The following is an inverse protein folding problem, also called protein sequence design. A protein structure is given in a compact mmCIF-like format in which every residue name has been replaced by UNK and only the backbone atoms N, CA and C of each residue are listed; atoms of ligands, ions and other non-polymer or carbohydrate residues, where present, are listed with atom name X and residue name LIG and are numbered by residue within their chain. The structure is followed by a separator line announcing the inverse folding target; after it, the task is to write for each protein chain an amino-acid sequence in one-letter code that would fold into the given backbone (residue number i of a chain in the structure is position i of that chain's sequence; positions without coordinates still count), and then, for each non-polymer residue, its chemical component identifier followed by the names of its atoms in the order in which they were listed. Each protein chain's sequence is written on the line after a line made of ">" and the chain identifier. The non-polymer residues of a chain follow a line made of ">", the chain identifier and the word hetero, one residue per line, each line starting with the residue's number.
data_IF_063154433243
#
_entry.id   IF_063154433243
#
_cell.length_a   1.000
_cell.length_b   1.000
_cell.length_c   1.000
_cell.angle_alpha   90.00
_cell.angle_beta   90.00
_cell.angle_gamma   90.00
#
_symmetry.space_group_name_H-M   'P 1'
#
loop_
_entity.id
_entity.type
_entity.pdbx_description
1 polymer ?
#
# COMPACT_ATOMS: atom_id res chain seq x y z
N UNK A 1 -65.54 44.40 5.25
CA UNK A 1 -65.59 42.96 5.11
C UNK A 1 -64.54 42.80 3.75
N UNK A 2 -63.12 43.71 3.93
CA UNK A 2 -62.10 43.66 3.29
C UNK A 2 -61.04 43.20 3.86
N UNK A 3 -60.97 43.16 5.29
CA UNK A 3 -59.47 42.87 6.14
C UNK A 3 -59.33 41.84 6.38
N UNK A 4 -60.37 40.30 6.41
CA UNK A 4 -60.89 39.06 7.00
C UNK A 4 -59.72 38.38 5.62
N UNK A 5 -59.79 38.90 4.63
CA UNK A 5 -59.13 38.08 3.01
C UNK A 5 -57.60 38.32 3.17
N UNK A 6 -56.84 39.35 3.57
CA UNK A 6 -55.64 39.42 3.40
C UNK A 6 -54.56 38.43 4.54
N UNK A 7 -55.26 38.14 5.44
CA UNK A 7 -54.35 37.77 6.72
C UNK A 7 -54.69 36.21 6.06
N UNK A 8 -55.74 35.66 5.76
CA UNK A 8 -55.43 34.27 5.11
C UNK A 8 -54.01 34.11 4.12
N UNK A 9 -53.86 34.87 3.31
CA UNK A 9 -53.31 34.95 2.08
C UNK A 9 -51.86 34.57 2.25
N UNK A 10 -51.53 35.23 3.51
CA UNK A 10 -49.67 35.31 4.19
C UNK A 10 -49.75 33.89 5.17
N UNK A 11 -50.84 33.51 5.86
CA UNK A 11 -50.69 31.93 6.51
C UNK A 11 -50.39 30.66 5.23
N UNK A 12 -51.07 31.13 4.21
CA UNK A 12 -51.04 29.31 3.05
C UNK A 12 -49.82 29.90 2.32
N UNK A 13 -48.83 31.32 2.07
CA UNK A 13 -47.74 31.35 1.36
C UNK A 13 -46.77 30.76 2.22
N UNK A 14 -46.19 30.95 3.72
CA UNK A 14 -45.25 30.56 4.58
C UNK A 14 -45.30 29.05 4.95
N UNK A 15 -46.66 28.56 4.39
CA UNK A 15 -46.62 26.70 4.38
C UNK A 15 -45.97 26.02 3.34
N UNK A 16 -46.50 26.97 2.49
CA UNK A 16 -45.73 26.44 0.74
C UNK A 16 -44.00 27.10 0.33
N UNK A 17 -43.61 28.01 0.84
CA UNK A 17 -42.35 28.49 1.11
C UNK A 17 -41.39 27.03 2.25
N UNK A 18 -42.10 26.80 3.27
CA UNK A 18 -41.18 26.19 4.56
C UNK A 18 -41.19 24.76 3.63
N UNK A 19 -42.14 23.77 2.37
CA UNK A 19 -42.71 22.93 2.16
C UNK A 19 -41.80 22.43 1.26
N UNK A 20 -41.59 23.59 0.27
CA UNK A 20 -40.56 23.31 -1.17
C UNK A 20 -39.04 23.49 0.00
N UNK A 21 -38.36 23.76 1.20
CA UNK A 21 -37.28 24.06 1.26
C UNK A 21 -36.83 22.34 1.87
N UNK A 22 -37.66 22.54 2.74
CA UNK A 22 -37.82 20.74 3.46
C UNK A 22 -37.89 19.96 2.41
N UNK A 23 -38.38 19.83 0.95
CA UNK A 23 -38.28 18.93 -0.17
C UNK A 23 -36.79 18.90 -0.64
N UNK A 24 -36.31 20.37 -1.18
CA UNK A 24 -34.64 20.32 -1.65
C UNK A 24 -33.77 19.85 -0.68
N UNK A 25 -34.03 20.32 0.48
CA UNK A 25 -32.81 19.57 1.54
C UNK A 25 -32.77 18.12 1.76
N UNK A 26 -34.10 17.36 1.82
CA UNK A 26 -34.03 15.88 1.52
C UNK A 26 -33.39 15.25 0.45
N UNK A 27 -32.95 16.05 -0.74
CA UNK A 27 -32.64 15.33 -1.55
C UNK A 27 -30.87 14.61 -1.53
N UNK A 28 -30.35 15.45 -0.89
CA UNK A 28 -28.49 14.98 -0.38
C UNK A 28 -27.97 13.61 0.20
N UNK A 29 -28.67 12.93 0.45
CA UNK A 29 -28.34 11.92 1.49
C UNK A 29 -28.96 9.98 1.13
N UNK A 30 -29.50 10.14 -0.06
CA UNK A 30 -30.29 9.09 -0.57
C UNK A 30 -30.18 8.35 -1.72
N UNK A 31 -29.09 8.62 -2.61
CA UNK A 31 -28.87 8.28 -3.79
C UNK A 31 -27.34 7.21 -3.47
N UNK A 32 -26.95 7.70 -2.63
CA UNK A 32 -25.54 6.82 -2.38
C UNK A 32 -26.25 5.19 -2.26
N UNK A 33 -26.91 5.65 -1.11
CA UNK A 33 -27.86 4.00 -0.43
C UNK A 33 -28.65 3.62 -1.58
N UNK A 34 -29.55 4.22 -2.81
CA UNK A 34 -29.79 3.44 -3.94
C UNK A 34 -28.96 3.01 -5.22
N UNK A 35 -27.49 3.51 -5.39
CA UNK A 35 -26.70 2.71 -6.17
C UNK A 35 -26.40 1.78 -5.46
N UNK A 36 -26.21 1.46 -4.07
CA UNK A 36 -25.60 0.53 -3.40
C UNK A 36 -26.61 -0.49 -3.52
N UNK A 37 -27.60 -0.32 -3.65
CA UNK A 37 -28.92 -1.49 -3.56
C UNK A 37 -29.21 -1.88 -5.36
N UNK A 38 -28.80 -1.14 -6.00
CA UNK A 38 -28.42 -1.47 -7.31
C UNK A 38 -27.90 -2.53 -7.62
N UNK A 39 -26.55 -1.33 -7.34
CA UNK A 39 -25.13 -2.26 -7.99
C UNK A 39 -24.96 -3.76 -6.79
N UNK A 40 -25.21 -3.58 -5.75
CA UNK A 40 -24.55 -4.39 -4.52
C UNK A 40 -25.13 -6.00 -4.65
N UNK A 41 -26.31 -6.04 -5.50
CA UNK A 41 -27.18 -7.49 -5.74
C UNK A 41 -26.71 -8.09 -4.02
N UNK A 42 -26.86 -9.56 -4.24
CA UNK A 42 -26.96 -10.53 -2.93
C UNK A 42 -26.27 -9.47 -1.86
N UNK A 43 -25.17 -9.06 -1.74
CA UNK A 43 -24.19 -8.65 -1.31
C UNK A 43 -24.94 -7.36 -0.38
N UNK A 44 -26.21 -6.52 -0.35
CA UNK A 44 -27.25 -5.66 0.25
C UNK A 44 -28.06 -6.85 1.06
N UNK A 45 -28.34 -8.21 1.10
CA UNK A 45 -28.73 -8.83 2.10
C UNK A 45 -27.64 -8.77 3.35
N UNK A 46 -28.39 -8.89 4.40
CA UNK A 46 -27.77 -9.39 5.30
C UNK A 46 -27.10 -10.85 5.18
N UNK A 47 -25.91 -10.75 5.67
CA UNK A 47 -25.12 -11.65 5.54
C UNK A 47 -25.64 -13.04 6.23
N UNK A 48 -25.73 -14.11 5.84
CA UNK A 48 -26.12 -15.05 6.69
C UNK A 48 -25.19 -15.26 7.84
N UNK A 49 -25.85 -15.30 9.31
CA UNK A 49 -24.91 -15.54 10.42
C UNK A 49 -23.88 -16.40 10.52
N UNK A 50 -22.33 -16.10 10.65
CA UNK A 50 -21.04 -17.00 10.52
C UNK A 50 -21.54 -18.18 11.00
N UNK A 51 -21.73 -19.96 10.59
CA UNK A 51 -22.40 -20.57 11.17
C UNK A 51 -21.21 -20.94 12.31
N UNK A 52 -22.26 -22.02 13.14
CA UNK A 52 -21.33 -21.46 14.74
C UNK A 52 -21.56 -19.88 15.66
N UNK A 53 -22.58 -19.10 15.09
CA UNK A 53 -22.53 -18.36 15.79
C UNK A 53 -23.15 -18.22 17.35
N UNK A 54 -23.34 -18.81 17.41
CA UNK A 54 -24.27 -19.44 18.56
C UNK A 54 -23.77 -20.74 19.51
N UNK A 55 -22.20 -21.02 18.63
CA UNK A 55 -21.90 -21.67 19.54
C UNK A 55 -20.64 -21.52 20.39
N UNK A 56 -21.06 -22.00 21.54
CA UNK A 56 -19.84 -21.53 22.26
C UNK A 56 -18.47 -21.51 21.33
N UNK A 57 -17.31 -20.86 21.50
CA UNK A 57 -16.04 -20.87 20.90
C UNK A 57 -15.29 -21.72 21.21
N UNK A 58 -15.10 -22.95 20.37
CA UNK A 58 -14.15 -24.38 21.14
C UNK A 58 -12.65 -23.63 21.65
N UNK A 59 -12.83 -24.17 22.66
CA UNK A 59 -11.51 -23.79 23.98
C UNK A 59 -10.23 -23.56 23.07
N UNK A 60 -9.99 -22.01 22.74
CA UNK A 60 -8.61 -21.75 22.19
C UNK A 60 -7.34 -22.49 23.07
N UNK A 61 -7.64 -23.25 24.36
CA UNK A 61 -6.53 -23.49 25.23
C UNK A 61 -6.31 -24.71 24.54
N UNK A 62 -7.07 -25.59 23.80
CA UNK A 62 -7.41 -27.04 23.48
C UNK A 62 -6.16 -26.57 22.33
N UNK A 63 -4.83 -26.07 22.33
CA UNK A 63 -3.96 -26.41 21.11
C UNK A 63 -3.02 -27.73 21.08
N UNK A 64 -3.65 -28.54 19.99
CA UNK A 64 -2.57 -29.83 20.11
C UNK A 64 -1.62 -30.00 20.40
N UNK A 65 -1.04 -30.58 21.27
CA UNK A 65 0.10 -31.06 21.71
C UNK A 65 1.20 -30.58 20.70
N UNK A 66 2.30 -29.84 21.14
CA UNK A 66 3.42 -29.76 19.84
C UNK A 66 4.27 -30.46 19.20
N UNK A 67 4.27 -30.91 17.85
CA UNK A 67 4.93 -31.65 17.50
C UNK A 67 6.15 -31.90 18.08
N UNK A 68 6.59 -33.70 18.07
CA UNK A 68 7.93 -33.78 18.92
C UNK A 68 9.04 -33.23 17.62
N UNK A 69 10.54 -32.57 17.79
CA UNK A 69 11.26 -31.65 17.21
C UNK A 69 11.82 -33.32 16.35
N UNK A 70 12.36 -32.73 15.23
CA UNK A 70 12.67 -33.64 14.07
C UNK A 70 13.91 -34.20 14.85
N UNK A 71 14.65 -35.40 14.95
CA UNK A 71 15.82 -35.80 15.06
C UNK A 71 16.89 -35.65 14.06
N UNK A 72 18.32 -35.30 14.67
CA UNK A 72 19.40 -35.23 13.30
C UNK A 72 19.44 -35.69 12.36
N UNK A 73 19.21 -37.45 12.53
CA UNK A 73 19.01 -38.34 11.41
C UNK A 73 17.65 -38.26 10.53
N UNK A 74 16.51 -37.53 11.39
CA UNK A 74 15.46 -37.38 10.61
C UNK A 74 15.96 -36.12 9.67
N UNK A 75 16.26 -35.43 10.18
CA UNK A 75 16.45 -33.68 9.29
C UNK A 75 17.96 -33.86 8.06
N UNK A 76 18.74 -34.73 8.57
CA UNK A 76 19.55 -35.45 7.22
C UNK A 76 18.56 -36.13 5.85
N UNK A 77 18.08 -36.80 6.86
CA UNK A 77 17.41 -37.88 5.24
C UNK A 77 16.37 -36.86 5.00
N UNK A 78 15.50 -35.79 5.34
CA UNK A 78 14.93 -34.54 4.27
C UNK A 78 15.76 -33.79 3.78
N UNK A 79 17.00 -33.63 3.96
CA UNK A 79 17.64 -32.89 3.11
C UNK A 79 18.30 -33.58 2.33
N UNK A 80 18.45 -34.72 2.16
CA UNK A 80 18.64 -35.91 1.13
C UNK A 80 18.43 -36.16 0.01
N UNK A 81 16.07 -36.43 0.31
CA UNK A 81 15.22 -36.64 -0.21
C UNK A 81 15.20 -34.86 -1.05
N UNK A 82 15.50 -33.55 -0.37
CA UNK A 82 15.21 -32.66 -1.17
C UNK A 82 16.02 -32.38 -2.13
N UNK A 83 17.57 -32.61 -1.95
CA UNK A 83 18.39 -32.90 -3.00
C UNK A 83 18.54 -33.98 -4.44
N UNK A 84 17.37 -35.21 -3.67
CA UNK A 84 17.57 -35.99 -4.82
C UNK A 84 16.03 -35.40 -5.76
N UNK A 85 15.13 -34.74 -5.09
CA UNK A 85 14.14 -34.36 -6.22
C UNK A 85 14.04 -32.82 -6.66
N UNK A 86 15.65 -32.33 -6.32
CA UNK A 86 15.82 -30.88 -6.96
C UNK A 86 17.35 -30.96 -6.97
N UNK A 87 17.72 -32.00 -8.29
CA UNK A 87 19.08 -31.57 -9.09
C UNK A 87 19.52 -30.62 -9.84
N UNK A 88 18.49 -29.65 -9.98
CA UNK A 88 18.67 -28.32 -10.83
C UNK A 88 19.39 -27.05 -9.73
N UNK A 89 18.34 -27.22 -8.66
CA UNK A 89 19.03 -25.98 -7.88
C UNK A 89 20.11 -26.39 -6.91
N UNK A 90 20.23 -27.59 -6.81
CA UNK A 90 21.80 -27.91 -6.14
C UNK A 90 22.77 -27.80 -6.68
N UNK A 91 22.78 -27.11 -7.79
CA UNK A 91 24.37 -26.34 -8.57
C UNK A 91 24.17 -24.90 -8.49
N UNK A 92 24.94 -25.22 -7.45
CA UNK A 92 25.55 -23.63 -6.60
C UNK A 92 27.08 -23.17 -7.44
N UNK A 93 27.05 -23.72 -8.43
CA UNK A 93 27.57 -23.17 -9.52
C UNK A 93 27.65 -22.34 -10.37
N UNK A 94 27.62 -21.07 -10.35
CA UNK A 94 27.60 -19.84 -11.77
C UNK A 94 27.87 -20.29 -12.31
N UNK A 95 26.86 -20.70 -13.76
CA UNK A 95 27.12 -20.84 -14.93
C UNK A 95 27.48 -19.52 -15.94
N UNK A 96 28.86 -19.34 -16.16
CA UNK A 96 29.52 -18.37 -16.82
C UNK A 96 29.23 -18.20 -18.28
N UNK A 97 28.75 -19.83 -18.83
CA UNK A 97 28.26 -19.41 -20.20
C UNK A 97 26.98 -19.05 -20.39
N UNK A 98 26.01 -19.01 -19.22
CA UNK A 98 24.44 -18.36 -19.27
C UNK A 98 24.45 -16.60 -19.34
N UNK A 99 25.82 -16.55 -18.63
CA UNK A 99 25.98 -14.78 -18.92
C UNK A 99 26.46 -14.12 -19.79
N UNK A 100 27.50 -15.65 -20.67
CA UNK A 100 27.89 -15.14 -21.84
C UNK A 100 27.74 -14.46 -23.14
N UNK A 101 26.11 -13.91 -23.18
CA UNK A 101 25.57 -13.41 -24.08
C UNK A 101 24.44 -12.51 -23.62
N UNK A 102 24.46 -11.29 -21.91
CA UNK A 102 23.99 -10.40 -21.94
C UNK A 102 24.62 -9.51 -22.37
N UNK A 103 24.58 -8.45 -23.33
CA UNK A 103 25.19 -7.66 -23.73
C UNK A 103 24.17 -6.59 -23.28
N UNK A 104 24.02 -5.93 -22.72
CA UNK A 104 23.23 -4.71 -22.10
C UNK A 104 23.39 -3.29 -23.37
N UNK A 105 22.54 -2.42 -23.74
CA UNK A 105 22.88 -1.57 -24.63
C UNK A 105 22.98 -0.50 -23.66
N UNK A 106 24.44 0.04 -23.93
CA UNK A 106 24.72 1.04 -22.78
C UNK A 106 24.50 2.35 -23.06
N UNK A 107 23.21 2.45 -23.87
CA UNK A 107 22.64 3.78 -24.28
C UNK A 107 20.86 3.27 -24.32
N UNK A 108 20.31 4.35 -23.67
CA UNK A 108 19.03 4.21 -23.99
C UNK A 108 18.93 4.65 -24.75
N UNK A 109 17.91 4.43 -25.94
CA UNK A 109 17.30 4.66 -27.09
C UNK A 109 17.02 6.20 -27.40
N UNK A 110 17.16 7.16 -28.18
CA UNK A 110 16.93 8.81 -28.34
C UNK A 110 15.09 8.72 -28.24
N UNK A 111 14.93 9.39 -27.50
CA UNK A 111 13.25 9.58 -27.65
C UNK A 111 12.76 9.70 -28.48
N UNK A 112 11.88 9.30 -29.35
CA UNK A 112 11.09 9.71 -30.95
C UNK A 112 10.35 11.37 -30.46
N UNK A 113 10.69 12.42 -31.20
CA UNK A 113 9.79 13.56 -30.70
C UNK A 113 9.06 12.95 -32.05
N UNK A 114 8.02 13.08 -31.71
CA UNK A 114 6.42 13.04 -32.16
C UNK A 114 5.97 14.76 -32.23
N UNK A 115 6.15 15.35 -33.54
CA UNK A 115 5.21 16.12 -34.18
C UNK A 115 4.07 16.74 -33.26
N UNK A 116 4.05 17.54 -32.52
CA UNK A 116 2.79 18.23 -31.93
C UNK A 116 2.10 18.35 -30.35
N UNK A 117 3.10 17.61 -29.78
CA UNK A 117 3.27 17.50 -28.36
C UNK A 117 4.48 18.29 -27.58
N UNK A 118 3.89 19.70 -27.69
CA UNK A 118 4.35 20.47 -26.91
C UNK A 118 4.81 20.45 -25.37
N UNK A 119 5.55 19.47 -24.52
CA UNK A 119 5.14 19.35 -23.15
C UNK A 119 4.58 21.05 -22.32
N UNK A 120 4.13 21.15 -21.87
CA UNK A 120 4.00 22.95 -20.97
C UNK A 120 4.42 22.62 -20.31
N UNK A 121 5.48 23.97 -20.63
CA UNK A 121 6.07 24.63 -19.17
C UNK A 121 5.28 25.10 -18.20
N UNK A 122 5.72 24.12 -16.89
CA UNK A 122 4.15 24.45 -15.88
C UNK A 122 4.70 26.06 -14.91
N UNK A 123 3.93 26.89 -16.26
CA UNK A 123 3.92 27.98 -15.79
C UNK A 123 2.63 28.35 -14.26
N UNK A 124 3.18 29.09 -13.28
CA UNK A 124 2.40 29.11 -12.38
C UNK A 124 1.25 29.31 -12.09
N UNK A 125 0.61 28.51 -11.88
CA UNK A 125 -0.94 28.76 -11.81
C UNK A 125 -1.32 29.69 -10.68
N UNK A 126 -1.93 30.75 -10.93
CA UNK A 126 -2.38 31.85 -9.41
C UNK A 126 -3.83 30.83 -9.10
N UNK A 127 -3.60 31.08 -7.92
CA UNK A 127 -4.62 30.56 -6.49
C UNK A 127 -5.61 30.87 -6.81
N UNK A 128 -6.82 29.93 -6.88
CA UNK A 128 -8.60 29.96 -6.93
C UNK A 128 -8.96 29.54 -5.22
N UNK A 129 -9.55 30.30 -4.86
CA UNK A 129 -9.97 30.16 -3.50
C UNK A 129 -11.18 28.47 -3.33
N UNK A 130 -10.27 27.62 -2.74
CA UNK A 130 -10.69 26.39 -2.02
C UNK A 130 -11.72 26.68 -1.39
N UNK A 131 -12.79 25.43 -1.18
CA UNK A 131 -13.51 25.44 0.10
C UNK A 131 -12.60 24.87 1.08
N UNK A 132 -12.76 25.08 2.60
CA UNK A 132 -11.65 24.91 3.71
C UNK A 132 -11.55 23.47 4.12
N UNK A 133 -10.72 22.76 3.89
CA UNK A 133 -10.23 21.15 3.68
C UNK A 133 -10.18 21.18 5.37
N UNK A 134 -10.61 19.93 5.15
CA UNK A 134 -10.23 19.29 7.02
C UNK A 134 -8.82 19.48 7.53
N UNK A 135 -8.57 19.62 8.77
CA UNK A 135 -7.46 20.09 9.22
C UNK A 135 -6.31 19.30 8.43
N UNK A 136 -5.33 19.79 7.93
CA UNK A 136 -4.79 19.71 7.00
C UNK A 136 -3.86 18.60 8.53
N UNK A 137 -3.25 17.50 8.78
CA UNK A 137 -2.39 17.15 9.77
C UNK A 137 -0.67 17.74 9.62
N UNK A 138 -0.36 18.13 10.54
CA UNK A 138 1.18 18.83 10.57
C UNK A 138 2.22 18.38 9.53
N UNK A 139 2.22 18.93 8.37
CA UNK A 139 2.98 18.37 7.49
C UNK A 139 4.65 18.94 8.24
N UNK A 140 5.46 17.43 8.90
CA UNK A 140 6.54 17.56 9.40
C UNK A 140 7.81 17.97 7.83
N UNK A 141 9.17 18.64 8.38
CA UNK A 141 9.52 19.47 7.67
C UNK A 141 10.31 18.22 6.68
N UNK A 142 10.56 17.74 5.25
CA UNK A 142 10.49 16.88 4.78
C UNK A 142 12.29 17.01 5.10
N UNK A 143 12.72 15.68 5.61
CA UNK A 143 13.98 14.80 5.84
C UNK A 143 14.19 14.29 4.34
N UNK A 144 15.38 14.34 3.62
CA UNK A 144 15.96 13.78 2.39
C UNK A 144 15.83 12.21 2.19
N UNK A 145 15.15 11.47 1.59
CA UNK A 145 14.61 10.32 1.46
C UNK A 145 16.10 9.50 0.97
N UNK A 146 16.43 8.87 1.96
CA UNK A 146 17.68 8.04 1.52
C UNK A 146 17.47 6.53 0.87
N UNK A 147 17.90 6.51 -0.84
CA UNK A 147 17.18 5.95 -1.68
C UNK A 147 18.02 4.26 -1.47
N UNK A 148 17.62 3.21 -1.37
CA UNK A 148 18.38 2.02 -1.71
C UNK A 148 17.81 1.12 -2.77
N UNK A 149 19.14 0.87 -3.57
CA UNK A 149 19.01 0.05 -4.76
C UNK A 149 18.64 -1.51 -4.53
N UNK A 150 17.77 -1.57 -5.47
CA UNK A 150 17.73 -3.79 -5.01
C UNK A 150 18.08 -4.55 -6.40
N UNK A 151 18.67 -5.07 -6.39
CA UNK A 151 18.88 -6.33 -7.60
C UNK A 151 17.43 -6.21 -8.57
N UNK A 152 17.58 -6.23 -9.56
CA UNK A 152 16.20 -6.81 -10.32
C UNK A 152 15.51 -8.36 -9.93
N UNK A 153 14.34 -8.14 -9.69
CA UNK A 153 13.43 -9.13 -8.84
C UNK A 153 14.31 -9.56 -7.58
N UNK A 154 15.04 -9.00 -6.89
CA UNK A 154 14.96 -9.81 -5.51
C UNK A 154 15.35 -8.25 -4.58
N UNK A 155 14.84 -9.08 -3.13
CA UNK A 155 14.73 -8.11 -2.01
C UNK A 155 16.00 -8.36 -0.85
N UNK A 156 17.05 -8.67 -1.43
CA UNK A 156 18.06 -8.99 -0.49
C UNK A 156 19.01 -7.50 -0.11
N UNK A 157 18.80 -7.01 0.80
CA UNK A 157 19.93 -6.71 1.35
C UNK A 157 21.61 -6.69 1.27
N UNK A 158 22.46 -5.91 0.80
CA UNK A 158 24.30 -6.14 0.60
C UNK A 158 24.98 -5.08 1.85
N UNK A 159 25.57 -6.00 2.29
CA UNK A 159 26.23 -5.11 3.67
C UNK A 159 26.69 -3.34 3.16
N UNK A 160 27.28 -3.06 1.83
CA UNK A 160 27.24 -1.50 1.78
C UNK A 160 25.78 -1.05 1.83
N UNK A 161 24.60 -1.25 1.74
CA UNK A 161 23.20 -1.16 1.76
C UNK A 161 22.97 -0.73 3.46
N UNK A 162 23.42 -1.92 4.01
CA UNK A 162 23.34 -1.73 5.73
C UNK A 162 23.75 -0.87 6.74
N UNK A 163 25.53 -0.30 6.20
CA UNK A 163 26.05 0.63 6.48
C UNK A 163 25.09 1.87 6.28
N UNK A 164 24.42 2.09 4.85
CA UNK A 164 24.05 3.62 4.40
C UNK A 164 22.96 3.53 5.47
N UNK A 165 21.64 2.21 5.61
CA UNK A 165 20.70 2.66 6.21
C UNK A 165 21.49 3.23 8.14
N UNK A 166 22.17 2.37 8.50
CA UNK A 166 22.83 2.90 9.67
C UNK A 166 23.11 4.13 9.35
N UNK A 167 24.01 4.51 8.94
CA UNK A 167 24.17 6.05 8.98
C UNK A 167 22.74 7.07 8.37
N UNK A 168 21.80 6.67 7.72
CA UNK A 168 20.56 7.30 7.65
C UNK A 168 19.68 7.49 8.99
N UNK A 169 19.86 6.55 9.27
CA UNK A 169 19.21 6.57 10.86
C UNK A 169 19.87 6.70 12.46
N UNK A 170 21.29 7.14 12.31
CA UNK A 170 22.26 7.37 13.25
C UNK A 170 21.60 8.48 14.02
N UNK A 171 21.59 9.50 13.07
CA UNK A 171 21.45 10.91 13.77
C UNK A 171 19.74 10.98 13.65
N UNK A 172 18.56 9.80 14.04
CA UNK A 172 17.34 9.98 13.91
C UNK A 172 16.67 10.69 15.13
N UNK A 173 17.39 10.35 16.48
CA UNK A 173 17.01 10.85 17.67
C UNK A 173 15.52 9.77 17.98
N UNK A 174 14.24 10.36 18.15
CA UNK A 174 13.04 9.43 18.64
C UNK A 174 11.88 9.64 17.28
N UNK A 175 12.84 10.36 16.00
CA UNK A 175 11.91 10.36 14.83
C UNK A 175 11.05 8.49 14.86
N UNK A 176 9.72 9.02 13.87
CA UNK A 176 9.78 7.68 13.19
C UNK A 176 10.26 7.79 11.88
N UNK A 177 10.21 6.26 11.22
CA UNK A 177 11.00 5.99 10.44
C UNK A 177 9.78 5.22 9.48
N UNK A 178 9.79 6.03 8.18
CA UNK A 178 8.86 5.97 6.80
C UNK A 178 9.99 5.02 5.87
N UNK A 179 9.46 3.60 5.63
CA UNK A 179 10.67 2.22 4.79
C UNK A 179 9.30 2.30 3.49
N UNK A 180 10.03 2.46 2.78
CA UNK A 180 9.14 2.24 1.44
C UNK A 180 9.88 0.94 0.68
N UNK A 181 9.33 0.23 -0.25
CA UNK A 181 9.85 -0.41 -0.96
C UNK A 181 9.00 -0.62 -2.85
N UNK A 182 9.43 -0.02 -3.55
CA UNK A 182 9.25 -0.48 -5.12
C UNK A 182 9.38 -1.77 -5.64
N UNK A 183 8.66 -2.21 -6.37
CA UNK A 183 8.21 -3.59 -7.40
C UNK A 183 8.48 -3.03 -8.78
N UNK A 184 9.20 -3.87 -9.68
CA UNK A 184 9.09 -3.79 -11.18
C UNK A 184 8.23 -4.34 -11.59
N UNK A 185 7.69 -4.09 -12.45
CA UNK A 185 6.64 -5.16 -13.57
C UNK A 185 7.63 -6.06 -14.66
N UNK A 186 8.05 -7.20 -14.55
CA UNK A 186 8.92 -8.07 -15.22
C UNK A 186 7.84 -8.75 -16.04
N UNK A 187 6.51 -8.57 -16.70
CA UNK A 187 6.03 -9.06 -17.57
C UNK A 187 5.03 -9.91 -17.38
N UNK A 188 4.91 -9.89 -15.51
CA UNK A 188 3.78 -10.84 -15.10
C UNK A 188 2.98 -10.22 -14.84
N UNK A 189 2.03 -11.59 -13.90
CA UNK A 189 0.11 -10.83 -13.54
C UNK A 189 0.22 -9.84 -12.57
N UNK A 190 -0.37 -8.61 -12.56
CA UNK A 190 -0.54 -7.43 -12.14
C UNK A 190 -0.47 -7.33 -10.61
N UNK A 191 -0.34 -8.87 -10.04
CA UNK A 191 0.20 -8.59 -8.69
C UNK A 191 1.55 -8.45 -8.01
N UNK A 192 2.82 -9.25 -8.82
CA UNK A 192 4.29 -9.82 -7.98
C UNK A 192 5.03 -8.66 -8.29
N UNK A 193 4.43 -7.33 -9.12
CA UNK A 193 5.24 -6.30 -8.21
C UNK A 193 4.85 -5.36 -7.66
N UNK A 194 3.65 -5.80 -6.66
CA UNK A 194 3.37 -5.20 -5.15
C UNK A 194 3.84 -6.22 -4.40
N UNK A 195 3.86 -7.38 -4.77
CA UNK A 195 4.64 -8.64 -4.03
C UNK A 195 5.99 -8.36 -3.42
N UNK A 196 6.62 -8.13 -4.73
CA UNK A 196 7.92 -7.84 -4.56
C UNK A 196 8.28 -6.06 -4.00
N UNK A 197 7.66 -5.41 -3.55
CA UNK A 197 7.80 -4.02 -3.21
C UNK A 197 7.59 -4.17 -1.68
N UNK A 198 6.86 -5.21 -1.59
CA UNK A 198 6.25 -5.62 0.33
C UNK A 198 7.42 -6.33 0.64
N UNK A 199 7.80 -6.99 -0.18
CA UNK A 199 9.26 -8.04 0.25
C UNK A 199 10.46 -6.91 0.37
N UNK A 200 11.00 -6.25 -0.24
CA UNK A 200 11.65 -4.95 -0.16
C UNK A 200 11.13 -3.78 1.03
N UNK A 201 10.31 -3.69 1.06
CA UNK A 201 10.10 -3.06 2.25
C UNK A 201 9.96 -3.62 4.17
N UNK A 202 9.69 -5.20 3.82
CA UNK A 202 10.37 -5.57 5.04
C UNK A 202 11.47 -5.97 5.06
N UNK A 203 12.37 -6.30 4.40
CA UNK A 203 13.82 -6.19 4.31
C UNK A 203 14.67 -5.29 4.74
N UNK A 204 14.16 -3.59 4.28
CA UNK A 204 14.53 -2.53 4.94
C UNK A 204 13.95 -2.79 6.54
N UNK A 205 12.87 -2.80 6.66
CA UNK A 205 12.04 -3.15 8.32
C UNK A 205 13.05 -3.86 9.54
N UNK A 206 13.28 -5.30 8.48
CA UNK A 206 13.67 -6.38 10.00
C UNK A 206 15.14 -6.23 9.87
N UNK A 207 16.28 -5.30 8.44
CA UNK A 207 17.60 -4.88 9.19
C UNK A 207 17.60 -3.46 9.69
N UNK A 208 16.82 -3.04 9.86
CA UNK A 208 16.54 -1.66 10.62
C UNK A 208 16.11 -2.31 12.29
N UNK A 209 15.35 -3.31 12.03
CA UNK A 209 15.08 -3.97 13.64
C UNK A 209 16.45 -4.78 13.95
N UNK A 210 17.09 -5.06 13.18
CA UNK A 210 18.47 -6.02 13.36
C UNK A 210 19.26 -4.97 14.22
N UNK A 211 18.92 -3.82 13.74
CA UNK A 211 19.90 -2.59 14.58
C UNK A 211 19.58 -1.95 15.90
N UNK A 212 18.20 -2.38 16.59
CA UNK A 212 18.13 -2.23 17.63
C UNK A 212 16.77 -1.55 17.52
N UNK A 213 16.41 -0.82 16.04
CA UNK A 213 15.03 -0.26 15.98
C UNK A 213 14.06 -0.91 16.60
N UNK A 214 12.68 0.04 16.97
CA UNK A 214 11.60 -0.54 17.29
C UNK A 214 10.74 -0.62 16.18
N UNK A 215 9.95 -2.09 16.00
CA UNK A 215 8.92 -2.00 14.89
C UNK A 215 7.70 -0.92 15.34
N UNK A 216 7.46 -0.57 16.59
CA UNK A 216 6.39 0.48 16.44
C UNK A 216 6.50 1.81 16.27
N UNK A 217 8.06 2.11 15.68
CA UNK A 217 8.26 3.31 14.64
C UNK A 217 8.42 3.35 13.39
N UNK A 218 8.51 1.94 13.17
CA UNK A 218 8.61 1.89 12.04
C UNK A 218 7.57 1.79 10.78
N UNK A 219 7.31 2.57 10.05
CA UNK A 219 5.70 2.71 9.18
C UNK A 219 6.22 1.92 7.63
N UNK A 220 6.08 1.15 7.44
CA UNK A 220 6.29 0.33 6.25
C UNK A 220 5.29 1.03 4.83
N UNK A 221 5.55 1.46 3.70
CA UNK A 221 4.97 1.24 2.66
C UNK A 221 5.36 0.68 0.93
N UNK A 222 4.19 0.24 0.22
CA UNK A 222 4.47 -0.59 -0.53
C UNK A 222 3.97 0.06 -2.14
N UNK A 223 5.14 0.09 -3.26
CA UNK A 223 4.30 0.78 -4.26
C UNK A 223 4.92 -0.13 -5.68
N UNK A 224 3.90 -0.92 -6.44
CA UNK A 224 3.41 -1.51 -7.70
C UNK A 224 4.64 -0.87 -8.87
N UNK A 225 4.82 -0.12 -8.46
CA UNK A 225 6.05 0.94 -9.77
C UNK A 225 7.18 1.36 -9.48
N UNK A 226 8.11 0.93 -9.96
CA UNK A 226 9.34 1.51 -10.16
C UNK A 226 10.29 1.04 -9.32
N UNK A 227 11.69 0.87 -8.74
CA UNK A 227 12.74 -0.10 -8.34
C UNK A 227 13.45 0.54 -6.85
N UNK A 228 13.48 -0.64 -6.23
CA UNK A 228 14.49 -0.61 -5.36
C UNK A 228 13.62 -0.45 -4.08
N UNK A 229 14.01 1.10 -2.82
CA UNK A 229 13.41 1.41 -1.85
C UNK A 229 14.03 2.31 -1.44
N UNK A 230 13.18 2.69 -0.11
CA UNK A 230 13.72 4.18 0.35
C UNK A 230 13.53 4.24 2.24
N UNK A 231 14.38 4.63 2.34
CA UNK A 231 14.15 5.04 4.26
C UNK A 231 13.97 6.78 4.21
N UNK A 232 13.03 7.14 5.34
CA UNK A 232 12.66 8.54 5.11
C UNK A 232 12.75 8.86 6.80
N UNK A 233 12.60 9.74 7.41
CA UNK A 233 12.63 10.70 8.66
C UNK A 233 11.36 10.84 8.83
N UNK A 234 10.13 10.91 9.60
CA UNK A 234 9.25 11.35 9.52
C UNK A 234 8.96 12.10 11.29
N UNK A 235 9.30 13.36 11.49
CA UNK A 235 9.21 14.47 12.45
C UNK A 235 7.75 14.43 12.98
#
# INVERSE_FOLDING_TARGET
>A
MIEAFLLSKIRVSRGVAVLMVAVVLSGCSGTVGMYHDVQGGAIAQPRQAPPGADLPYPNLASVPEEPKPLTAAQQAALQARLHQDSPEIAATKANPAALAGLVLPSAPPPVPAVPGVSEPVSSGLTEAAKPTPPAEKPQSPPSVPVAIAFEPGSAILHAEMLKTLQRAVADRGDARILVGGFGEQTGGPDGQALILAVHRARAIADALTATGLSPTIIEMKAAAVGSGGFVQLVY
#
